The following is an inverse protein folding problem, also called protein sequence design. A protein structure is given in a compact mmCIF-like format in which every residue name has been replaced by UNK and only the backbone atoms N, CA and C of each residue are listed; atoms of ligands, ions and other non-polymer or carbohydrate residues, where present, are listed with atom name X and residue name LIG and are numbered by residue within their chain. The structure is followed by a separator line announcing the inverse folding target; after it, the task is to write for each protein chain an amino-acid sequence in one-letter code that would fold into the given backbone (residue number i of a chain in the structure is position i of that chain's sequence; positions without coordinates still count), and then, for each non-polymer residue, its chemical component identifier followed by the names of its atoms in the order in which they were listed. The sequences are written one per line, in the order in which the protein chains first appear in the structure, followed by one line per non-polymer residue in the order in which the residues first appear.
data_IF_045339659819
#
_entry.id   IF_045339659819
#
_cell.length_a   1.000
_cell.length_b   1.000
_cell.length_c   1.000
_cell.angle_alpha   90.00
_cell.angle_beta   90.00
_cell.angle_gamma   90.00
#
_symmetry.space_group_name_H-M   'P 1'
#
loop_
_entity.id
_entity.type
_entity.pdbx_description
1 polymer ?
#
# COMPACT_ATOMS: atom_id res chain seq x y z
N UNK A 1 -12.58 -7.03 18.05
CA UNK A 1 -11.64 -7.16 16.94
C UNK A 1 -12.76 -7.81 16.10
N UNK A 2 -13.12 -6.58 14.98
CA UNK A 2 -14.07 -7.43 13.66
C UNK A 2 -12.68 -7.92 12.66
N UNK A 3 -13.11 -9.24 12.68
CA UNK A 3 -12.33 -9.88 11.54
C UNK A 3 -12.62 -9.05 10.25
N UNK A 4 -11.38 -8.54 9.82
CA UNK A 4 -11.60 -8.13 7.83
C UNK A 4 -12.04 -9.50 7.67
N UNK A 5 -13.29 -9.57 7.00
CA UNK A 5 -13.70 -10.23 6.11
C UNK A 5 -12.97 -10.81 5.28
N UNK A 6 -11.59 -12.11 5.73
CA UNK A 6 -11.37 -13.14 4.14
C UNK A 6 -11.65 -12.38 2.78
N UNK A 7 -11.30 -11.40 2.22
CA UNK A 7 -11.87 -11.12 0.57
C UNK A 7 -11.79 -12.51 0.39
N UNK A 8 -12.76 -13.05 -0.36
CA UNK A 8 -12.77 -14.22 -0.86
C UNK A 8 -12.15 -14.29 -2.74
N UNK A 9 -12.18 -13.12 -3.33
CA UNK A 9 -11.31 -13.03 -4.61
C UNK A 9 -12.47 -13.33 -5.49
N UNK A 10 -11.89 -12.49 -6.72
CA UNK A 10 -12.85 -13.30 -7.59
C UNK A 10 -12.13 -14.68 -8.13
N UNK A 11 -13.05 -15.54 -8.97
CA UNK A 11 -12.64 -16.58 -9.29
C UNK A 11 -11.86 -16.21 -10.62
N UNK A 12 -10.69 -17.44 -11.05
CA UNK A 12 -9.91 -17.25 -12.23
C UNK A 12 -10.84 -16.64 -13.27
N UNK A 13 -12.37 -17.37 -13.46
CA UNK A 13 -13.06 -17.28 -14.98
C UNK A 13 -13.45 -15.54 -14.98
N UNK A 14 -14.12 -15.00 -13.47
CA UNK A 14 -13.91 -13.41 -13.68
C UNK A 14 -12.73 -13.07 -13.71
N UNK A 15 -11.48 -12.82 -13.59
CA UNK A 15 -10.35 -12.17 -13.73
C UNK A 15 -10.29 -12.12 -15.58
N UNK A 16 -10.19 -13.75 -15.66
CA UNK A 16 -9.90 -13.49 -17.22
C UNK A 16 -10.81 -13.13 -18.09
N UNK A 17 -12.15 -12.89 -17.74
CA UNK A 17 -13.08 -12.32 -18.68
C UNK A 17 -12.99 -10.79 -18.06
N UNK A 18 -12.21 -10.04 -17.06
CA UNK A 18 -11.80 -8.61 -17.16
C UNK A 18 -10.42 -8.32 -17.79
N UNK A 19 -9.92 -9.66 -18.58
CA UNK A 19 -8.56 -9.17 -18.88
C UNK A 19 -7.36 -9.26 -17.75
N UNK A 20 -7.53 -9.88 -16.44
CA UNK A 20 -6.88 -9.85 -15.58
C UNK A 20 -6.30 -11.24 -15.74
N UNK A 21 -5.22 -11.56 -14.95
CA UNK A 21 -4.50 -12.79 -14.57
C UNK A 21 -3.94 -13.12 -12.81
N UNK A 22 -4.84 -13.97 -12.86
CA UNK A 22 -4.08 -14.34 -11.34
C UNK A 22 -2.55 -14.45 -11.21
N UNK A 23 -1.45 -14.02 -10.18
CA UNK A 23 -0.33 -14.22 -10.14
C UNK A 23 0.00 -14.54 -8.72
N UNK A 24 1.19 -15.32 -8.27
CA UNK A 24 1.33 -15.53 -6.78
C UNK A 24 1.61 -14.00 -5.97
N UNK A 25 0.55 -13.99 -5.17
CA UNK A 25 0.65 -12.80 -4.06
C UNK A 25 0.37 -11.82 -4.83
N UNK A 26 -0.71 -11.56 -6.10
CA UNK A 26 -1.25 -10.48 -6.98
C UNK A 26 -1.90 -10.60 -7.90
N UNK A 27 -2.34 -9.94 -8.68
CA UNK A 27 -2.81 -10.02 -10.14
C UNK A 27 -2.18 -8.76 -11.36
N UNK A 28 -1.89 -9.64 -12.60
CA UNK A 28 -1.66 -8.69 -13.66
C UNK A 28 -3.26 -8.06 -14.40
N UNK A 29 -3.39 -6.89 -14.82
CA UNK A 29 -4.10 -6.28 -15.80
C UNK A 29 -3.23 -5.09 -16.47
N UNK A 30 -3.94 -5.83 -17.76
CA UNK A 30 -3.83 -4.56 -18.42
C UNK A 30 -2.05 -3.98 -18.86
N UNK A 31 -1.24 -5.17 -18.78
CA UNK A 31 0.01 -4.97 -18.72
C UNK A 31 0.68 -4.50 -17.35
N UNK A 32 -0.08 -4.15 -16.20
CA UNK A 32 0.13 -3.75 -14.84
C UNK A 32 0.40 -5.45 -14.47
N UNK A 33 1.42 -5.73 -13.38
CA UNK A 33 1.65 -6.45 -12.59
C UNK A 33 1.69 -5.97 -10.91
N UNK A 34 0.06 -6.12 -9.95
CA UNK A 34 0.07 -5.15 -9.42
C UNK A 34 0.33 -6.93 -7.93
N UNK A 35 1.31 -6.46 -7.32
CA UNK A 35 1.53 -7.90 -6.18
C UNK A 35 1.78 -7.18 -4.71
N UNK A 36 1.20 -7.89 -3.79
CA UNK A 36 1.58 -7.78 -2.42
C UNK A 36 2.47 -8.50 -1.41
N UNK A 37 3.63 -8.35 -0.84
CA UNK A 37 4.27 -8.78 -0.28
C UNK A 37 3.98 -8.46 1.54
N UNK A 38 3.93 -9.41 2.19
CA UNK A 38 3.33 -9.61 3.61
C UNK A 38 4.60 -10.31 4.20
N UNK A 39 5.61 -9.36 4.74
CA UNK A 39 6.54 -9.80 5.46
C UNK A 39 6.58 -9.06 7.07
N UNK A 40 7.64 -9.57 7.98
CA UNK A 40 7.34 -8.90 9.01
C UNK A 40 7.23 -7.52 9.63
N UNK A 41 6.10 -7.36 9.96
CA UNK A 41 5.81 -5.38 10.07
C UNK A 41 7.09 -5.20 10.53
N UNK A 42 7.31 -3.87 10.46
CA UNK A 42 8.23 -3.60 10.91
C UNK A 42 8.13 -2.43 12.06
N UNK A 43 8.74 -3.30 13.33
CA UNK A 43 7.81 -2.34 14.48
C UNK A 43 9.20 -1.39 14.99
N UNK A 44 9.19 -0.80 16.22
CA UNK A 44 9.94 0.58 16.64
C UNK A 44 11.19 -0.29 16.44
N UNK A 45 11.44 -1.63 16.92
CA UNK A 45 12.93 -2.26 17.26
C UNK A 45 13.28 -3.02 16.12
N UNK A 46 12.42 -3.12 14.91
CA UNK A 46 13.24 -3.53 13.32
C UNK A 46 13.37 -1.84 12.78
N UNK A 47 12.87 -0.84 12.84
CA UNK A 47 13.20 0.48 12.27
C UNK A 47 14.57 0.93 12.77
N UNK A 48 15.04 0.88 14.03
CA UNK A 48 16.63 0.94 14.74
C UNK A 48 17.41 0.01 13.86
N UNK A 49 17.06 -1.20 13.72
CA UNK A 49 17.91 -1.82 12.77
C UNK A 49 17.81 -1.49 11.23
N UNK A 50 17.23 -1.09 11.08
CA UNK A 50 16.82 -0.70 9.82
C UNK A 50 17.59 0.59 9.38
N UNK A 51 17.66 1.66 10.96
CA UNK A 51 18.15 3.32 10.25
C UNK A 51 19.46 2.79 10.58
N UNK A 52 20.42 1.75 11.69
CA UNK A 52 21.61 1.38 11.85
C UNK A 52 22.00 0.85 10.59
N UNK A 53 21.47 0.08 9.59
CA UNK A 53 22.08 -0.38 8.81
C UNK A 53 22.16 0.87 7.31
N UNK A 54 20.51 1.63 7.13
CA UNK A 54 20.82 3.30 6.24
C UNK A 54 21.62 3.82 6.67
N UNK A 55 22.80 4.01 7.54
CA UNK A 55 23.68 5.10 8.14
C UNK A 55 23.32 6.69 7.92
N UNK A 56 21.99 7.06 8.42
CA UNK A 56 21.90 7.90 8.13
C UNK A 56 22.12 8.84 8.66
N UNK A 57 23.86 9.52 8.91
CA UNK A 57 24.41 10.33 9.14
C UNK A 57 24.96 11.54 8.18
N UNK A 58 23.93 11.15 6.66
CA UNK A 58 24.27 11.90 5.67
C UNK A 58 23.00 11.52 4.73
N UNK A 59 21.68 12.45 4.36
CA UNK A 59 20.79 12.03 3.77
C UNK A 59 21.27 12.59 2.47
N UNK A 60 21.31 11.38 1.54
CA UNK A 60 21.74 12.34 -0.09
C UNK A 60 20.22 13.35 -0.24
N UNK A 61 20.96 14.46 -0.90
CA UNK A 61 20.06 14.88 -1.44
C UNK A 61 19.11 14.60 -2.43
N UNK A 62 18.16 14.24 -2.22
CA UNK A 62 17.10 13.42 -3.59
C UNK A 62 17.54 12.83 -4.47
N UNK A 63 18.74 11.67 -3.97
CA UNK A 63 18.98 10.92 -5.02
C UNK A 63 17.82 9.93 -5.59
N UNK A 64 17.01 9.90 -6.61
CA UNK A 64 16.41 9.67 -7.84
C UNK A 64 17.00 7.54 -7.59
N UNK A 65 16.45 6.58 -7.36
CA UNK A 65 16.62 5.18 -7.01
C UNK A 65 16.03 4.84 -8.37
N UNK A 66 17.04 4.66 -9.13
CA UNK A 66 16.89 3.97 -10.34
C UNK A 66 17.10 2.39 -10.06
N UNK A 67 14.90 2.51 -9.81
CA UNK A 67 14.95 0.85 -9.99
C UNK A 67 14.86 0.72 -11.23
N UNK A 68 15.77 -0.69 -12.21
CA UNK A 68 15.79 -0.67 -12.89
C UNK A 68 14.71 -1.29 -14.05
N UNK A 69 14.27 -0.76 -14.96
CA UNK A 69 13.42 -0.51 -15.94
C UNK A 69 12.22 0.27 -15.86
N UNK A 70 12.08 0.84 -14.82
CA UNK A 70 11.38 1.93 -14.23
C UNK A 70 11.22 3.36 -15.04
N UNK A 71 11.29 3.66 -16.53
CA UNK A 71 11.06 5.16 -17.16
C UNK A 71 11.23 6.15 -16.03
N UNK A 72 12.47 7.23 -15.84
CA UNK A 72 12.35 7.66 -15.02
C UNK A 72 11.19 8.83 -14.41
N UNK A 73 10.89 8.08 -13.33
CA UNK A 73 9.77 8.67 -12.94
C UNK A 73 9.94 10.11 -12.50
N UNK A 74 9.42 11.40 -12.88
CA UNK A 74 9.78 12.72 -12.75
C UNK A 74 8.02 12.91 -11.97
N UNK A 75 8.64 13.78 -10.92
CA UNK A 75 7.31 14.24 -10.01
C UNK A 75 7.76 15.78 -11.18
N UNK A 76 6.07 15.90 -11.65
CA UNK A 76 5.22 17.23 -11.76
C UNK A 76 4.22 17.94 -11.35
N UNK A 77 4.19 18.83 -11.18
CA UNK A 77 3.09 19.82 -10.41
C UNK A 77 2.21 19.40 -11.54
N UNK A 78 0.85 18.91 -10.51
CA UNK A 78 -0.25 18.89 -11.64
C UNK A 78 -1.59 19.24 -10.85
N UNK A 79 -2.44 20.43 -11.34
CA UNK A 79 -3.52 20.42 -11.21
C UNK A 79 -4.47 19.62 -11.25
N UNK A 80 -4.25 18.09 -11.48
CA UNK A 80 -5.43 16.69 -11.72
C UNK A 80 -5.75 16.10 -10.19
N UNK A 81 -6.83 16.12 -10.29
CA UNK A 81 -7.24 15.89 -8.67
C UNK A 81 -7.81 14.21 -9.05
N UNK A 82 -7.52 13.44 -8.20
CA UNK A 82 -8.01 12.45 -7.87
C UNK A 82 -9.88 12.05 -8.41
N UNK A 83 -9.66 11.48 -9.83
CA UNK A 83 -11.53 11.18 -9.84
C UNK A 83 -12.01 10.50 -8.98
N UNK A 84 -12.58 10.97 -8.03
CA UNK A 84 -13.71 10.31 -6.99
C UNK A 84 -14.94 10.20 -7.67
N UNK A 85 -15.70 10.14 -9.24
CA UNK A 85 -16.22 9.76 -9.25
C UNK A 85 -16.05 8.08 -10.05
N UNK A 86 -15.39 8.22 -10.61
CA UNK A 86 -14.41 6.60 -10.65
C UNK A 86 -13.93 5.82 -9.58
N UNK A 87 -13.25 6.54 -8.53
CA UNK A 87 -13.42 5.65 -7.49
C UNK A 87 -14.80 5.42 -6.72
N UNK A 88 -16.11 6.35 -6.94
CA UNK A 88 -17.02 5.77 -6.28
C UNK A 88 -17.92 4.70 -7.73
N UNK A 89 -17.47 4.48 -8.61
CA UNK A 89 -18.15 3.75 -9.34
C UNK A 89 -17.93 1.95 -8.68
N UNK A 90 -19.09 1.48 -9.06
CA UNK A 90 -19.37 -0.01 -8.36
C UNK A 90 -18.38 -0.98 -9.52
N UNK A 91 -17.55 -1.07 -9.45
CA UNK A 91 -17.05 -2.37 -10.42
C UNK A 91 -16.36 -3.46 -9.22
N UNK A 92 -16.77 -4.19 -10.27
CA UNK A 92 -16.05 -5.68 -9.19
C UNK A 92 -14.13 -5.45 -9.14
N UNK A 93 -14.29 -6.25 -7.85
CA UNK A 93 -12.67 -5.78 -7.46
C UNK A 93 -12.07 -7.07 -7.74
N UNK A 94 -10.65 -6.87 -8.87
CA UNK A 94 -10.54 -7.89 -9.31
C UNK A 94 -9.31 -8.58 -7.90
N UNK A 95 -8.67 -7.75 -7.45
CA UNK A 95 -7.90 -7.88 -6.32
C UNK A 95 -7.92 -6.67 -5.57
N UNK A 96 -8.03 -7.66 -4.32
CA UNK A 96 -7.79 -6.47 -2.87
C UNK A 96 -6.91 -7.04 -2.19
N UNK A 97 -5.95 -6.03 -1.32
CA UNK A 97 -4.87 -6.45 -0.08
C UNK A 97 -4.48 -5.06 0.27
N UNK A 98 -4.76 -5.68 1.69
CA UNK A 98 -4.35 -5.09 2.75
C UNK A 98 -2.80 -5.43 3.47
N UNK A 99 -2.05 -4.09 3.73
CA UNK A 99 -0.53 -4.30 4.61
C UNK A 99 -0.54 -3.65 5.29
N UNK A 100 -0.09 -3.83 6.55
CA UNK A 100 0.51 -3.35 7.60
C UNK A 100 2.04 -3.08 7.42
N UNK A 101 2.84 -1.85 6.99
CA UNK A 101 3.56 -1.56 7.07
C UNK A 101 4.34 -1.56 8.76
N UNK A 102 3.71 -0.95 9.24
CA UNK A 102 4.19 -0.26 10.30
C UNK A 102 3.29 -0.67 11.40
N UNK A 103 3.42 -0.84 12.62
CA UNK A 103 2.88 -0.53 14.04
C UNK A 103 3.81 0.03 15.58
N UNK A 104 3.19 0.40 16.15
CA UNK A 104 4.41 1.09 17.08
C UNK A 104 3.23 1.68 18.29
N UNK A 105 3.67 0.90 19.58
CA UNK A 105 2.65 1.41 20.59
C UNK A 105 3.10 2.63 21.51
N UNK A 106 3.98 3.43 20.83
CA UNK A 106 4.44 4.73 21.36
C UNK A 106 4.65 4.93 22.47
N UNK A 107 5.62 3.98 23.00
CA UNK A 107 6.53 3.87 24.66
C UNK A 107 4.89 3.77 25.45
N UNK A 108 3.87 3.29 25.05
CA UNK A 108 2.64 2.89 25.92
C UNK A 108 1.83 4.24 26.38
N UNK A 109 2.79 5.39 25.22
CA UNK A 109 1.33 6.51 25.09
C UNK A 109 0.13 6.90 24.23
N UNK A 110 0.20 5.81 23.33
CA UNK A 110 -0.64 5.73 22.28
C UNK A 110 -0.56 4.38 21.24
N UNK A 111 -1.23 4.42 20.21
CA UNK A 111 -0.78 3.09 18.86
C UNK A 111 -1.33 3.96 17.73
N UNK A 112 0.34 4.18 16.83
CA UNK A 112 0.20 4.43 15.47
C UNK A 112 0.41 3.03 14.66
N UNK A 113 -0.05 3.16 13.63
CA UNK A 113 -0.30 1.79 12.57
C UNK A 113 0.31 2.73 10.97
N UNK A 114 0.84 1.96 10.19
CA UNK A 114 0.86 2.93 8.64
C UNK A 114 0.74 1.16 8.01
N UNK A 115 -1.14 1.78 7.58
CA UNK A 115 -1.19 0.72 6.18
C UNK A 115 -1.55 1.31 4.82
N UNK A 116 -1.34 0.15 4.18
CA UNK A 116 -1.43 0.17 2.56
C UNK A 116 -2.65 -0.86 1.73
N UNK A 117 -3.62 -0.02 1.50
CA UNK A 117 -4.67 -0.88 0.85
C UNK A 117 -4.37 -0.62 -0.43
N UNK A 118 -4.70 -1.46 -1.43
CA UNK A 118 -4.59 -1.67 -2.57
C UNK A 118 -5.51 -2.52 -3.26
N UNK A 119 -6.53 -1.70 -4.27
CA UNK A 119 -7.92 -1.97 -4.97
C UNK A 119 -7.52 -2.08 -6.73
N UNK A 120 -7.73 -3.12 -7.32
CA UNK A 120 -7.67 -3.20 -8.46
C UNK A 120 -8.69 -3.29 -9.19
N UNK A 121 -9.53 -2.95 -10.15
CA UNK A 121 -10.76 -2.58 -11.01
C UNK A 121 -10.27 -2.95 -12.51
N UNK A 122 -11.07 -3.39 -13.57
CA UNK A 122 -11.09 -3.52 -15.11
C UNK A 122 -10.72 -1.97 -15.28
N UNK A 123 -10.95 -1.35 -14.68
CA UNK A 123 -10.59 0.61 -15.63
C UNK A 123 -8.98 0.64 -15.20
N UNK A 124 -8.75 0.34 -13.63
CA UNK A 124 -7.66 1.22 -13.19
C UNK A 124 -7.22 0.38 -11.72
N UNK A 125 -6.45 1.12 -10.87
CA UNK A 125 -6.36 0.76 -9.63
C UNK A 125 -6.06 2.03 -8.92
N UNK A 126 -6.26 1.35 -7.42
CA UNK A 126 -6.44 3.04 -6.50
C UNK A 126 -5.04 2.33 -5.59
N UNK A 127 -4.28 2.97 -5.31
CA UNK A 127 -3.19 2.37 -3.45
C UNK A 127 -3.87 3.54 -2.72
N UNK A 128 -4.70 3.35 -1.58
CA UNK A 128 -4.47 4.20 -0.22
C UNK A 128 -3.39 4.27 0.84
N UNK A 129 -2.78 5.10 1.01
CA UNK A 129 -2.34 5.00 2.26
C UNK A 129 -2.26 5.51 3.49
N UNK A 130 -1.79 5.11 4.36
CA UNK A 130 -3.06 5.53 4.97
C UNK A 130 -2.49 5.59 6.69
N UNK A 131 -1.49 6.63 7.19
CA UNK A 131 -1.22 6.92 8.33
C UNK A 131 -2.57 7.06 9.78
N UNK A 132 -2.16 6.18 10.95
CA UNK A 132 -2.97 6.30 11.93
C UNK A 132 -2.16 6.69 13.24
N UNK A 133 -2.84 7.52 13.91
CA UNK A 133 -2.01 7.58 15.04
C UNK A 133 -2.64 8.10 16.84
N UNK A 134 -3.41 7.33 17.43
CA UNK A 134 -3.87 7.87 18.68
C UNK A 134 -2.97 7.74 19.59
N UNK A 135 -3.06 9.11 20.05
CA UNK A 135 -3.02 9.63 21.41
C UNK A 135 -3.33 9.06 22.91
N UNK A 136 -3.17 8.53 23.83
CA UNK A 136 -4.14 8.39 24.70
C UNK A 136 -4.08 9.31 26.13
N UNK A 137 -4.11 10.60 25.76
CA UNK A 137 -3.65 12.26 26.37
C UNK A 137 -4.93 13.14 26.15
N UNK A 138 -6.19 12.26 25.91
CA UNK A 138 -7.31 13.27 26.30
C UNK A 138 -8.19 12.30 27.00
N UNK A 139 -7.79 12.35 28.46
CA UNK A 139 -8.59 12.06 29.59
C UNK A 139 -8.33 13.25 30.90
N UNK A 140 -8.88 13.92 30.41
CA UNK A 140 -8.85 15.41 31.70
C UNK A 140 -9.83 16.21 31.70
#
# INVERSE_FOLDING_TARGET
MASAAAWEGPTAAELKSAGAEAIPGGVRVKGWVIQSHKGPILNAASLQRFEDELQATHLPEMTQASLDGCSTLCWEDTNDRIDLVALSAKEPILFYDEVILYEDELADNGISFLTVRVRVMPTGWFLLFAFLGMFYYLAF
#
